data_IF_708344992143
#
_entry.id   IF_708344992143
#
_cell.length_a   1.000
_cell.length_b   1.000
_cell.length_c   1.000
_cell.angle_alpha   90.00
_cell.angle_beta   90.00
_cell.angle_gamma   90.00
#
_symmetry.space_group_name_H-M   'P 1'
#
loop_
_entity.id
_entity.type
_entity.pdbx_description
1 polymer ?
#
# COMPACT_ATOMS: atom_id res chain seq x y z
N UNK A 1 18.48 15.06 -5.45
CA UNK A 1 18.33 13.82 -6.58
C UNK A 1 17.62 13.11 -6.02
N UNK A 2 16.38 13.65 -5.53
CA UNK A 2 15.30 13.53 -4.41
C UNK A 2 13.81 12.74 -4.99
N UNK A 3 14.37 12.55 -6.05
CA UNK A 3 13.26 12.60 -6.99
C UNK A 3 13.39 11.21 -8.01
N UNK A 4 13.96 9.76 -7.29
CA UNK A 4 13.90 8.72 -8.11
C UNK A 4 14.10 7.22 -7.55
N UNK A 5 12.83 7.29 -6.56
CA UNK A 5 13.15 5.59 -5.89
C UNK A 5 11.67 5.05 -6.41
N UNK A 6 11.84 4.42 -7.53
CA UNK A 6 10.74 3.44 -7.76
C UNK A 6 10.34 2.24 -6.70
N UNK A 7 8.71 2.78 -6.00
CA UNK A 7 8.61 1.80 -5.29
C UNK A 7 7.90 0.69 -6.24
N UNK A 8 8.33 -0.50 -6.32
CA UNK A 8 7.12 -1.56 -6.52
C UNK A 8 6.92 -2.52 -5.50
N UNK A 9 5.47 -1.77 -5.22
CA UNK A 9 4.58 -2.89 -4.75
C UNK A 9 4.24 -3.21 -5.43
N UNK A 10 5.00 -5.13 -5.24
CA UNK A 10 4.61 -6.58 -5.78
C UNK A 10 4.39 -7.54 -5.00
N UNK A 11 3.76 -8.72 -5.55
CA UNK A 11 3.20 -9.58 -4.85
C UNK A 11 3.59 -11.01 -5.42
N UNK A 12 4.65 -11.44 -4.64
CA UNK A 12 5.30 -12.71 -5.06
C UNK A 12 4.53 -13.60 -4.85
N UNK A 13 3.75 -14.12 -5.93
CA UNK A 13 3.05 -15.38 -6.56
C UNK A 13 1.86 -15.83 -5.40
N UNK A 14 1.30 -14.52 -4.81
CA UNK A 14 -0.76 -14.99 -4.51
C UNK A 14 -1.34 -15.54 -5.24
N UNK A 15 -1.91 -16.32 -4.61
CA UNK A 15 -3.44 -17.11 -4.95
C UNK A 15 -4.39 -16.15 -5.12
N UNK A 16 -4.67 -15.65 -4.22
CA UNK A 16 -6.07 -14.62 -4.31
C UNK A 16 -6.24 -13.43 -4.60
N UNK A 17 -6.62 -12.74 -5.61
CA UNK A 17 -6.32 -11.69 -6.79
C UNK A 17 -7.06 -10.77 -6.07
N UNK A 18 -8.25 -10.75 -5.89
CA UNK A 18 -9.17 -10.28 -5.58
C UNK A 18 -8.91 -9.22 -3.96
N UNK A 19 -8.51 -10.21 -3.01
CA UNK A 19 -8.34 -9.15 -2.12
C UNK A 19 -7.34 -8.55 -2.11
N UNK A 20 -6.11 -8.71 -2.98
CA UNK A 20 -5.07 -7.60 -3.15
C UNK A 20 -5.60 -6.33 -4.44
N UNK A 21 -6.55 -7.07 -4.87
CA UNK A 21 -6.70 -5.70 -5.69
C UNK A 21 -7.47 -4.67 -4.62
N UNK A 22 -8.03 -4.46 -3.88
CA UNK A 22 -8.67 -3.60 -2.77
C UNK A 22 -8.02 -3.58 -1.81
N UNK A 23 -6.81 -4.07 -1.24
CA UNK A 23 -5.48 -3.74 -0.52
C UNK A 23 -4.86 -2.47 -1.33
N UNK A 24 -4.77 -2.60 -2.57
CA UNK A 24 -3.76 -1.99 -3.34
C UNK A 24 -5.18 -0.63 -3.99
N UNK A 25 -5.79 -0.67 -4.11
CA UNK A 25 -7.03 0.37 -4.20
C UNK A 25 -6.92 1.28 -3.03
N UNK A 26 -6.99 0.73 -1.85
CA UNK A 26 -6.55 1.60 -0.52
C UNK A 26 -5.30 2.27 -0.58
N UNK A 27 -4.62 1.59 -0.67
CA UNK A 27 -3.28 2.10 -0.29
C UNK A 27 -2.75 3.02 -1.80
N UNK A 28 -3.55 2.77 -3.17
CA UNK A 28 -2.98 3.85 -3.73
C UNK A 28 -3.91 5.24 -3.72
N UNK A 29 -5.08 4.98 -2.93
CA UNK A 29 -5.77 6.49 -2.28
C UNK A 29 -5.17 6.93 -1.43
N UNK A 30 -4.48 6.06 -0.10
CA UNK A 30 -3.94 6.43 0.63
C UNK A 30 -2.44 7.48 -0.04
N UNK A 31 -1.72 7.15 -0.73
CA UNK A 31 -0.73 7.39 -1.21
C UNK A 31 -0.96 8.35 -2.78
N UNK A 32 -1.88 9.14 -3.19
CA UNK A 32 -2.11 9.48 -4.22
C UNK A 32 -3.22 10.64 -3.97
N UNK A 33 -4.11 10.04 -2.89
CA UNK A 33 -5.08 11.56 -2.83
C UNK A 33 -4.52 11.65 -1.24
N UNK A 34 -4.18 11.35 -0.32
CA UNK A 34 -3.69 11.66 1.07
C UNK A 34 -2.44 11.78 1.19
N UNK A 35 -1.01 11.33 0.50
CA UNK A 35 -0.19 12.14 0.63
C UNK A 35 0.70 11.33 1.78
N UNK A 36 0.31 10.10 1.76
CA UNK A 36 0.98 9.22 2.97
C UNK A 36 2.29 9.07 2.56
N UNK A 37 3.28 8.76 2.74
CA UNK A 37 4.48 7.32 3.16
C UNK A 37 3.96 6.38 2.67
N UNK A 38 4.60 5.58 1.98
CA UNK A 38 4.56 4.49 0.95
C UNK A 38 4.62 3.14 2.72
N UNK A 39 5.88 3.24 3.13
CA UNK A 39 5.91 2.64 4.68
C UNK A 39 5.13 2.47 5.79
N UNK A 40 4.70 3.32 6.04
CA UNK A 40 3.47 3.52 6.77
C UNK A 40 2.14 3.16 6.67
N UNK A 41 1.88 3.75 5.31
CA UNK A 41 0.82 3.00 4.36
C UNK A 41 0.51 1.52 4.14
N UNK A 42 1.73 1.14 3.56
CA UNK A 42 1.92 -0.40 3.36
C UNK A 42 1.60 -1.27 4.92
N UNK A 43 2.14 -0.76 5.85
CA UNK A 43 2.47 -1.15 7.09
C UNK A 43 0.89 -1.23 7.46
N UNK A 44 -0.03 -0.51 7.32
CA UNK A 44 -1.41 -0.56 8.04
C UNK A 44 -1.91 -1.40 7.45
N UNK A 45 -2.24 -1.89 5.87
CA UNK A 45 -3.23 -2.28 5.37
C UNK A 45 -2.24 -4.16 5.27
N UNK A 46 -0.99 -4.10 5.89
CA UNK A 46 -0.26 -5.36 5.86
C UNK A 46 -1.02 -6.09 7.21
N UNK A 47 -1.23 -5.00 8.72
CA UNK A 47 -2.14 -5.30 9.86
C UNK A 47 -3.57 -5.50 9.17
N UNK A 48 -3.90 -4.70 8.51
CA UNK A 48 -5.63 -4.95 9.08
C UNK A 48 -5.67 -6.42 8.02
N UNK A 49 -4.92 -6.89 6.76
CA UNK A 49 -5.32 -7.81 5.87
C UNK A 49 -4.59 -9.43 6.54
N UNK A 50 -3.29 -8.98 7.45
CA UNK A 50 -2.88 -10.61 8.16
C UNK A 50 -2.71 -10.46 9.36
N UNK A 51 -3.42 -9.53 10.21
CA UNK A 51 -3.58 -10.07 11.55
C UNK A 51 -4.74 -11.16 12.45
N UNK A 52 -4.17 -11.57 13.25
CA UNK A 52 -5.30 -12.90 13.49
C UNK A 52 -6.49 -12.02 13.95
N UNK A 53 -7.37 -13.03 13.78
CA UNK A 53 -9.04 -12.55 13.84
C UNK A 53 -9.10 -13.32 15.07
N UNK A 54 -8.88 -13.80 15.42
CA UNK A 54 -8.81 -14.65 16.66
C UNK A 54 -8.35 -13.84 17.79
N UNK A 55 -7.48 -12.69 18.28
CA UNK A 55 -7.43 -11.75 18.90
C UNK A 55 -8.26 -10.89 18.94
N UNK A 56 -9.86 -10.94 18.25
CA UNK A 56 -11.02 -9.94 19.05
C UNK A 56 -11.12 -8.90 18.45
N UNK A 57 -10.00 -7.76 17.88
CA UNK A 57 -9.58 -6.77 17.42
C UNK A 57 -11.14 -6.18 16.57
N UNK A 58 -11.39 -5.72 16.63
CA UNK A 58 -12.69 -4.55 15.71
C UNK A 58 -12.16 -4.68 14.13
N UNK A 59 -10.93 -4.30 14.01
CA UNK A 59 -10.20 -3.60 12.81
C UNK A 59 -9.60 -4.73 11.74
N UNK A 60 -9.80 -5.82 12.24
CA UNK A 60 -9.36 -6.74 11.96
C UNK A 60 -10.22 -6.85 10.51
N UNK A 61 -10.10 -6.80 9.09
CA UNK A 61 -10.29 -7.24 7.84
C UNK A 61 -11.34 -8.37 7.41
N UNK A 62 -10.62 -9.28 7.26
CA UNK A 62 -10.39 -10.53 6.74
C UNK A 62 -10.63 -11.55 7.81
N UNK A 63 -11.35 -11.75 8.61
CA UNK A 63 -11.94 -12.92 10.13
C UNK A 63 -10.61 -14.34 9.50
N UNK A 64 -11.81 -15.18 9.43
CA UNK A 64 -11.10 -16.81 8.95
C UNK A 64 -10.09 -16.67 7.71
N UNK A 65 -10.39 -16.11 7.07
CA UNK A 65 -9.59 -16.13 5.63
C UNK A 65 -8.28 -15.54 5.73
N UNK A 66 -7.97 -14.95 6.70
CA UNK A 66 -6.47 -14.98 6.95
C UNK A 66 -5.58 -15.74 7.10
N UNK A 67 -6.29 -16.95 7.93
CA UNK A 67 -5.41 -18.38 8.04
C UNK A 67 -5.42 -19.26 6.28
N UNK A 68 -5.80 -19.15 5.34
CA UNK A 68 -6.17 -19.42 3.87
C UNK A 68 -5.17 -18.59 3.27
N UNK A 69 -4.80 -17.27 3.53
CA UNK A 69 -4.00 -16.34 2.68
C UNK A 69 -2.45 -16.57 2.63
N UNK A 70 -1.76 -16.78 1.71
CA UNK A 70 -0.03 -16.57 2.04
C UNK A 70 -0.17 -15.42 1.13
N UNK A 71 0.19 -13.71 1.47
CA UNK A 71 0.95 -13.23 0.98
C UNK A 71 1.92 -12.95 1.88
N UNK A 72 2.50 -12.22 0.47
CA UNK A 72 4.14 -11.45 0.88
C UNK A 72 3.88 -9.92 -0.12
N UNK A 73 4.12 -8.69 0.83
CA UNK A 73 4.19 -7.66 0.72
C UNK A 73 5.74 -7.53 0.12
N UNK A 74 5.85 -7.19 -0.89
CA UNK A 74 7.22 -6.41 -1.04
C UNK A 74 7.32 -5.09 -1.85
N UNK A 75 8.32 -4.04 -1.11
CA UNK A 75 8.43 -3.20 -1.33
C UNK A 75 10.22 -2.97 -1.58
N UNK A 76 10.49 -2.65 -2.51
CA UNK A 76 11.93 -2.03 -3.61
C UNK A 76 11.64 -0.94 -3.40
N UNK A 77 12.45 -0.36 -2.54
CA UNK A 77 12.51 1.25 -2.81
C UNK A 77 12.74 1.46 -1.18
N UNK A 78 12.43 3.22 -1.14
CA UNK A 78 12.51 3.78 0.12
C UNK A 78 11.37 3.94 1.16
N UNK A 79 10.89 3.20 1.87
CA UNK A 79 9.61 2.96 2.86
C UNK A 79 9.37 4.56 3.33
N UNK A 80 10.09 5.64 3.07
CA UNK A 80 10.03 7.09 3.66
C UNK A 80 9.35 7.83 2.03
N UNK A 81 9.08 7.94 0.89
CA UNK A 81 8.84 8.24 -0.33
C UNK A 81 7.53 8.61 -0.03
N UNK A 82 7.60 10.10 -0.41
CA UNK A 82 6.44 10.77 -0.51
C UNK A 82 6.45 10.74 -1.99
N UNK A 83 5.38 9.83 -2.86
CA UNK A 83 4.35 9.89 -4.53
C UNK A 83 4.09 11.20 -4.97
N UNK A 84 3.00 11.87 -4.23
CA UNK A 84 2.29 12.79 -3.88
C UNK A 84 2.06 13.82 -2.48
N UNK A 85 2.08 14.71 -2.87
CA UNK A 85 1.34 15.96 -1.38
C UNK A 85 0.67 16.81 -2.41
N UNK A 86 -0.56 16.95 -1.49
CA UNK A 86 -1.35 18.01 -1.95
C UNK A 86 -0.95 19.61 -2.35
N UNK A 87 -0.24 19.58 -1.06
CA UNK A 87 0.61 20.89 -1.58
C UNK A 87 1.53 21.02 -2.67
N UNK A 88 1.86 20.11 -3.81
CA UNK A 88 2.36 20.01 -4.38
C UNK A 88 2.04 20.79 -5.66
N UNK A 89 2.55 21.82 -6.58
CA UNK A 89 1.97 22.12 -7.69
C UNK A 89 2.21 21.63 -8.61
N UNK A 90 1.26 21.44 -9.91
CA UNK A 90 1.49 20.42 -10.61
C UNK A 90 2.03 21.55 -11.75
N UNK A 91 3.12 21.13 -12.38
CA UNK A 91 3.73 21.86 -13.25
C UNK A 91 3.50 21.85 -14.21
N UNK A 92 3.60 22.94 -15.39
CA UNK A 92 2.55 23.45 -16.17
C UNK A 92 4.08 22.73 -17.31
N UNK A 93 3.52 22.14 -18.47
CA UNK A 93 4.20 21.50 -19.67
C UNK A 93 4.94 22.98 -20.46
N UNK A 94 6.00 22.24 -20.18
CA UNK A 94 7.19 23.25 -21.12
C UNK A 94 6.42 22.88 -22.73
N UNK A 95 5.83 24.16 -24.07
CA UNK A 95 5.45 24.09 -24.76
C UNK A 95 7.27 23.62 -25.41
N UNK A 96 7.20 22.35 -26.64
CA UNK A 96 8.38 22.15 -26.91
C UNK A 96 8.43 22.56 -28.26
#
# INVERSE_FOLDING_TARGET
>A
LDHGAVCWVGNEGTGYNNLLEEQNELLMDDLLINGDRIGPALSRYIWFYTRDYTTGDPNSMYSENTLNTNFHPNIYGDPGLLIYSPEWTIPVPLER
#
